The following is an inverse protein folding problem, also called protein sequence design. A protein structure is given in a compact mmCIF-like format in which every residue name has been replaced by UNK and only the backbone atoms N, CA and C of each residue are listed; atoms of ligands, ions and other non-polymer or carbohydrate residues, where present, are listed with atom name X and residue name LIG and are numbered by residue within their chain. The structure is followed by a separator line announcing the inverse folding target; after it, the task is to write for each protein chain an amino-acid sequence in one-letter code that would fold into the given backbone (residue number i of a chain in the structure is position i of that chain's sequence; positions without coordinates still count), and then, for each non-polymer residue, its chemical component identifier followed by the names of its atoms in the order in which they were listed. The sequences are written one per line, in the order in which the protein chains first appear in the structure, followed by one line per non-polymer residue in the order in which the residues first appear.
data_IF_965564374788
#
_entry.id   IF_965564374788
#
_cell.length_a   1.000
_cell.length_b   1.000
_cell.length_c   1.000
_cell.angle_alpha   90.00
_cell.angle_beta   90.00
_cell.angle_gamma   90.00
#
_symmetry.space_group_name_H-M   'P 1'
#
loop_
_entity.id
_entity.type
_entity.pdbx_description
1 polymer ?
#
# COMPACT_ATOMS: atom_id res chain seq x y z
N UNK A 1 -22.51 -9.52 -0.63
CA UNK A 1 -21.23 -10.49 -0.23
C UNK A 1 -21.45 -10.81 1.30
N UNK A 2 -21.96 -11.86 1.88
CA UNK A 2 -21.84 -11.67 3.06
C UNK A 2 -20.84 -12.25 4.07
N UNK A 3 -20.70 -11.48 5.00
CA UNK A 3 -19.49 -11.35 6.12
C UNK A 3 -20.12 -12.63 6.83
N UNK A 4 -19.24 -13.83 6.53
CA UNK A 4 -18.70 -14.74 7.09
C UNK A 4 -17.93 -14.57 8.52
N UNK A 5 -18.87 -14.98 9.85
CA UNK A 5 -18.56 -14.75 11.19
C UNK A 5 -17.74 -15.94 11.45
N UNK A 6 -16.62 -16.12 12.66
CA UNK A 6 -16.32 -17.83 13.29
C UNK A 6 -16.13 -17.23 14.49
N UNK A 7 -17.42 -18.29 15.37
CA UNK A 7 -17.80 -18.03 16.55
C UNK A 7 -16.67 -18.79 17.53
N UNK A 8 -16.71 -17.99 18.52
CA UNK A 8 -15.55 -18.67 19.83
C UNK A 8 -16.77 -18.78 20.63
N UNK A 9 -16.20 -19.66 21.35
CA UNK A 9 -17.37 -20.51 22.91
C UNK A 9 -17.30 -19.99 23.83
N UNK A 10 -18.38 -19.12 23.91
CA UNK A 10 -18.96 -18.64 25.70
C UNK A 10 -19.08 -17.43 25.87
N UNK A 11 -18.04 -16.43 25.37
CA UNK A 11 -18.37 -15.00 25.88
C UNK A 11 -16.97 -13.79 24.66
N UNK A 12 -16.67 -14.51 23.50
CA UNK A 12 -15.73 -13.27 23.17
C UNK A 12 -15.77 -13.20 21.22
N UNK A 13 -17.16 -12.42 21.65
CA UNK A 13 -17.21 -11.76 20.31
C UNK A 13 -16.86 -12.40 18.76
N UNK A 14 -17.21 -11.29 18.11
CA UNK A 14 -16.97 -11.91 15.94
C UNK A 14 -15.31 -11.40 16.27
N UNK A 15 -14.69 -12.84 15.91
CA UNK A 15 -13.31 -12.87 15.19
C UNK A 15 -13.44 -12.21 13.78
N UNK A 16 -12.80 -11.14 13.55
CA UNK A 16 -12.46 -11.16 11.87
C UNK A 16 -11.18 -12.42 11.52
N UNK A 17 -12.32 -12.80 9.95
CA UNK A 17 -11.59 -13.95 9.74
C UNK A 17 -9.85 -13.81 9.18
N UNK A 18 -9.32 -14.51 9.66
CA UNK A 18 -7.59 -14.94 9.15
C UNK A 18 -7.65 -14.83 7.26
N UNK A 19 -7.40 -13.61 6.93
CA UNK A 19 -7.07 -13.72 5.44
C UNK A 19 -5.36 -13.33 5.24
N UNK A 20 -5.11 -13.84 4.21
CA UNK A 20 -3.45 -13.05 3.81
C UNK A 20 -2.74 -11.94 3.58
N UNK A 21 -1.89 -11.74 4.02
CA UNK A 21 -1.61 -10.15 4.42
C UNK A 21 -0.59 -10.35 3.28
N UNK A 22 -0.52 -9.78 1.95
CA UNK A 22 0.70 -9.35 0.95
C UNK A 22 1.50 -8.12 1.11
N UNK A 23 2.67 -7.91 1.26
CA UNK A 23 3.43 -6.52 1.26
C UNK A 23 4.73 -6.43 0.14
N UNK A 24 4.09 -6.32 -0.57
CA UNK A 24 5.34 -5.96 -1.86
C UNK A 24 6.33 -4.35 -1.64
N UNK A 25 7.53 -4.60 -1.80
CA UNK A 25 8.17 -3.82 -1.86
C UNK A 25 9.08 -3.15 -2.69
N UNK A 26 9.12 -1.95 -3.60
CA UNK A 26 9.22 -1.51 -4.19
C UNK A 26 11.43 -1.88 -4.55
N UNK A 27 11.84 -0.54 -5.53
CA UNK A 27 13.04 -0.62 -5.53
C UNK A 27 13.45 0.63 -4.51
N UNK A 28 14.57 0.59 -3.87
CA UNK A 28 14.85 2.41 -3.32
C UNK A 28 15.37 3.15 -4.13
N UNK A 29 15.23 4.47 -3.81
CA UNK A 29 15.37 5.25 -3.85
C UNK A 29 16.52 5.97 -3.33
N UNK A 30 17.67 6.45 -4.26
CA UNK A 30 18.91 7.69 -3.76
C UNK A 30 18.81 8.85 -3.46
N UNK A 31 18.40 8.69 -2.16
CA UNK A 31 18.78 10.25 -1.96
C UNK A 31 19.85 11.14 -1.36
N UNK A 32 20.38 12.19 -1.53
CA UNK A 32 21.21 13.19 -0.78
C UNK A 32 20.66 13.93 0.25
N UNK A 33 21.53 13.74 1.09
CA UNK A 33 21.55 13.76 3.02
C UNK A 33 21.38 15.65 2.68
N UNK A 34 20.42 16.51 2.84
CA UNK A 34 20.76 17.76 3.04
C UNK A 34 20.01 18.41 4.03
N UNK A 35 20.76 19.30 5.02
CA UNK A 35 20.50 19.77 5.73
C UNK A 35 18.91 20.88 5.95
N UNK A 36 19.09 21.58 4.16
CA UNK A 36 18.05 22.61 4.38
C UNK A 36 17.61 22.15 2.69
N UNK A 37 16.75 21.17 2.07
CA UNK A 37 16.59 21.04 1.34
C UNK A 37 15.78 21.89 0.36
N UNK A 38 15.87 22.33 -1.24
CA UNK A 38 15.19 23.55 -1.19
C UNK A 38 13.98 22.58 -2.84
N UNK A 39 12.90 23.80 -2.61
CA UNK A 39 11.43 23.04 -3.15
C UNK A 39 11.56 22.05 -4.12
N UNK A 40 12.52 22.55 -5.01
CA UNK A 40 12.89 21.44 -6.40
C UNK A 40 13.07 20.24 -5.85
N UNK A 41 14.44 19.92 -4.98
CA UNK A 41 14.60 18.90 -4.57
C UNK A 41 13.80 18.02 -3.95
N UNK A 42 12.87 18.38 -3.08
CA UNK A 42 11.90 17.91 -2.35
C UNK A 42 10.77 17.34 -3.35
N UNK A 43 10.51 17.76 -4.66
CA UNK A 43 9.49 17.53 -5.49
C UNK A 43 10.49 16.76 -6.83
N UNK A 44 11.25 16.84 -6.83
CA UNK A 44 12.46 15.88 -7.82
C UNK A 44 12.06 14.07 -7.14
N UNK A 45 12.52 14.40 -5.63
CA UNK A 45 12.37 12.48 -4.86
C UNK A 45 10.86 12.39 -4.77
N UNK A 46 10.21 13.61 -4.78
CA UNK A 46 8.67 13.28 -4.27
C UNK A 46 7.92 12.54 -5.63
N UNK A 47 8.32 13.21 -6.59
CA UNK A 47 8.30 12.95 -8.31
C UNK A 47 8.74 11.62 -8.64
N UNK A 48 10.04 10.86 -8.23
CA UNK A 48 10.15 9.76 -8.34
C UNK A 48 9.55 8.48 -7.47
N UNK A 49 9.34 8.89 -5.96
CA UNK A 49 8.70 7.73 -5.47
C UNK A 49 7.21 8.00 -5.69
N UNK A 50 6.42 9.07 -6.31
CA UNK A 50 5.61 8.04 -6.19
C UNK A 50 5.09 7.64 -7.89
N UNK A 51 6.51 7.72 -8.89
CA UNK A 51 6.62 6.86 -9.93
C UNK A 51 6.32 5.34 -9.93
N UNK A 52 7.42 5.37 -8.66
CA UNK A 52 8.06 3.85 -8.09
C UNK A 52 6.64 3.09 -7.73
N UNK A 53 6.17 4.16 -6.74
CA UNK A 53 4.67 3.49 -6.12
C UNK A 53 3.97 2.87 -7.30
N UNK A 54 3.49 3.51 -8.45
CA UNK A 54 2.86 3.41 -9.41
C UNK A 54 3.04 2.18 -9.94
N UNK A 55 4.63 1.97 -10.61
CA UNK A 55 5.25 0.91 -11.06
C UNK A 55 4.71 -0.55 -10.50
N UNK A 56 4.80 -0.16 -8.88
CA UNK A 56 4.81 -1.17 -8.31
C UNK A 56 3.08 -1.95 -8.04
N UNK A 57 2.35 -0.71 -8.13
CA UNK A 57 0.63 -1.36 -8.31
C UNK A 57 0.55 -1.50 -9.43
N UNK A 58 1.51 -1.17 -10.76
CA UNK A 58 0.62 -1.57 -11.48
C UNK A 58 1.23 -2.85 -11.91
N UNK A 59 2.49 -3.63 -11.51
CA UNK A 59 2.71 -4.83 -11.67
C UNK A 59 2.14 -6.16 -11.01
N UNK A 60 1.60 -5.33 -9.82
CA UNK A 60 1.07 -6.38 -8.73
C UNK A 60 -0.52 -6.10 -8.47
N UNK A 61 -0.89 -5.14 -9.46
CA UNK A 61 -2.50 -5.20 -8.63
C UNK A 61 -3.53 -6.40 -9.26
N UNK A 62 -3.28 -6.84 -10.27
CA UNK A 62 -3.84 -7.98 -11.18
C UNK A 62 -3.51 -9.28 -10.25
N UNK A 63 -2.67 -9.35 -9.74
CA UNK A 63 -1.78 -10.61 -8.72
C UNK A 63 -2.75 -10.41 -7.17
N UNK A 64 -1.82 -9.44 -6.45
CA UNK A 64 -2.86 -9.77 -5.63
C UNK A 64 -4.10 -9.38 -4.97
N UNK A 65 -4.25 -7.88 -5.74
CA UNK A 65 -5.70 -7.33 -6.03
C UNK A 65 -7.03 -7.13 -6.55
N UNK A 66 -6.95 -8.72 -7.18
CA UNK A 66 -7.96 -9.17 -8.24
C UNK A 66 -9.22 -8.78 -8.13
N UNK A 67 -9.90 -8.35 -6.58
CA UNK A 67 -11.37 -8.08 -6.61
C UNK A 67 -11.41 -6.61 -5.67
N UNK A 68 -10.33 -5.80 -5.95
CA UNK A 68 -10.56 -4.29 -5.92
C UNK A 68 -11.38 -3.80 -6.52
N UNK A 69 -11.75 -2.79 -5.25
CA UNK A 69 -13.03 -1.60 -5.42
C UNK A 69 -12.73 -0.57 -5.76
N UNK A 70 -11.92 -0.01 -5.55
CA UNK A 70 -10.51 0.94 -6.19
C UNK A 70 -9.40 1.01 -7.35
N UNK A 71 -8.65 2.00 -7.88
CA UNK A 71 -7.39 2.02 -8.18
C UNK A 71 -6.70 2.41 -6.76
N UNK A 72 -5.10 2.97 -7.18
CA UNK A 72 -4.48 3.79 -6.65
C UNK A 72 -4.91 5.10 -6.47
N UNK A 73 -5.28 5.28 -5.03
CA UNK A 73 -5.36 7.18 -5.01
C UNK A 73 -4.25 7.90 -4.26
N UNK A 74 -3.48 8.45 -4.77
CA UNK A 74 -2.00 9.25 -3.87
C UNK A 74 -3.07 10.38 -3.48
N UNK A 75 -2.82 11.09 -2.16
CA UNK A 75 -3.49 11.70 -1.32
C UNK A 75 -2.56 13.40 -1.41
N UNK A 76 -2.60 14.64 -1.73
CA UNK A 76 -1.71 15.53 -1.99
C UNK A 76 -1.64 16.15 -0.14
#
# INVERSE_FOLDING_TARGET
MGLKFALLPDSLGLLPYRHPIVSVVGKPIRVEQNKNPGLEEIEKVQKEYIAELTAVWDQYKDLYARNRKSELTLIA
#
